data_IF_121327459185
#
_entry.id   IF_121327459185
#
_cell.length_a   1.000
_cell.length_b   1.000
_cell.length_c   1.000
_cell.angle_alpha   90.00
_cell.angle_beta   90.00
_cell.angle_gamma   90.00
#
_symmetry.space_group_name_H-M   'P 1'
#
loop_
_entity.id
_entity.type
_entity.pdbx_description
1 polymer ?
#
# COMPACT_ATOMS: atom_id res chain seq x y z
N UNK A 1 -46.15 35.14 3.37
CA UNK A 1 -45.33 34.14 2.32
C UNK A 1 -43.86 33.38 3.53
N UNK A 2 -44.25 32.41 3.23
CA UNK A 2 -42.50 31.37 4.78
C UNK A 2 -42.24 30.99 3.25
N UNK A 3 -40.86 31.21 3.45
CA UNK A 3 -39.79 30.80 2.62
C UNK A 3 -39.17 29.68 3.20
N UNK A 4 -39.77 28.66 3.11
CA UNK A 4 -38.86 27.09 3.14
C UNK A 4 -37.47 27.11 2.48
N UNK A 5 -36.68 27.40 3.86
CA UNK A 5 -35.23 26.86 2.91
C UNK A 5 -35.08 25.75 2.95
N UNK A 6 -34.59 25.00 1.94
CA UNK A 6 -34.14 23.52 1.70
C UNK A 6 -32.81 23.33 2.03
N UNK A 7 -33.15 22.42 2.96
CA UNK A 7 -31.88 22.08 3.79
C UNK A 7 -31.15 20.98 2.72
N UNK A 8 -30.40 20.96 2.07
CA UNK A 8 -28.80 20.30 1.09
C UNK A 8 -28.66 19.30 2.07
N UNK A 9 -29.27 18.34 2.06
CA UNK A 9 -28.71 17.22 2.10
C UNK A 9 -27.03 16.98 1.91
N UNK A 10 -26.19 17.34 2.16
CA UNK A 10 -24.72 16.84 1.85
C UNK A 10 -25.01 15.27 2.23
N UNK A 11 -25.24 14.63 1.31
CA UNK A 11 -24.71 13.03 1.65
C UNK A 11 -23.17 13.02 1.25
N UNK A 12 -22.21 13.61 2.71
CA UNK A 12 -21.00 12.66 2.20
C UNK A 12 -20.75 10.89 1.32
N UNK A 13 -20.65 11.61 0.23
CA UNK A 13 -20.15 10.66 -0.94
C UNK A 13 -18.87 9.98 0.02
N UNK A 14 -18.98 8.94 1.08
CA UNK A 14 -17.76 8.60 1.46
C UNK A 14 -17.28 7.62 0.24
N UNK A 15 -15.94 7.99 -0.14
CA UNK A 15 -14.88 7.30 -1.22
C UNK A 15 -15.22 6.18 -0.44
N UNK A 16 -16.23 5.26 -1.78
CA UNK A 16 -16.35 3.47 -0.92
C UNK A 16 -14.78 3.37 -1.71
N UNK A 17 -13.83 2.61 -0.86
CA UNK A 17 -12.96 2.05 -0.70
C UNK A 17 -13.75 0.77 -1.47
N UNK A 18 -12.66 1.11 -2.95
CA UNK A 18 -13.20 -0.54 -3.56
C UNK A 18 -13.41 -1.92 -2.62
N UNK A 19 -13.97 -2.42 -2.75
CA UNK A 19 -14.32 -4.11 -2.22
C UNK A 19 -13.26 -4.68 -1.92
N UNK A 20 -12.71 -4.85 -0.97
CA UNK A 20 -11.68 -6.11 -0.76
C UNK A 20 -11.93 -7.41 -0.70
N UNK A 21 -11.33 -8.39 -0.95
CA UNK A 21 -11.65 -9.80 -1.75
C UNK A 21 -11.72 -10.23 0.06
N UNK A 22 -12.74 -11.88 0.05
CA UNK A 22 -12.71 -12.49 1.18
C UNK A 22 -11.37 -12.88 1.91
N UNK A 23 -10.33 -12.79 0.94
CA UNK A 23 -9.08 -13.38 1.29
C UNK A 23 -7.99 -12.26 2.13
N UNK A 24 -8.51 -11.06 1.43
CA UNK A 24 -7.97 -10.06 1.93
C UNK A 24 -8.43 -9.62 3.62
N UNK A 25 -9.90 -9.10 3.47
CA UNK A 25 -10.94 -9.38 4.90
C UNK A 25 -10.38 -10.06 5.75
N UNK A 26 -10.39 -11.59 5.35
CA UNK A 26 -9.78 -12.74 6.60
C UNK A 26 -8.39 -12.21 6.98
N UNK A 27 -7.57 -11.71 6.09
CA UNK A 27 -6.20 -11.90 6.37
C UNK A 27 -5.59 -10.73 7.52
N UNK A 28 -6.43 -9.48 7.18
CA UNK A 28 -6.49 -7.77 7.61
C UNK A 28 -7.38 -8.52 9.07
N UNK A 29 -8.56 -8.87 9.11
CA UNK A 29 -8.73 -9.42 10.64
C UNK A 29 -7.91 -10.32 11.07
N UNK A 30 -7.34 -11.64 10.73
CA UNK A 30 -6.41 -12.22 12.13
C UNK A 30 -5.11 -10.97 12.11
N UNK A 31 -4.42 -10.85 10.85
CA UNK A 31 -3.37 -9.48 11.69
C UNK A 31 -4.09 -8.26 12.65
N UNK A 32 -5.30 -7.93 12.63
CA UNK A 32 -5.54 -7.01 13.61
C UNK A 32 -5.50 -7.73 15.04
N UNK A 33 -6.04 -8.62 15.17
CA UNK A 33 -6.29 -9.97 16.47
C UNK A 33 -4.81 -10.08 16.98
N UNK A 34 -3.64 -9.91 16.40
CA UNK A 34 -1.78 -9.92 16.45
C UNK A 34 -1.83 -8.24 17.18
N UNK A 35 -2.43 -7.48 17.41
CA UNK A 35 -1.84 -6.19 17.73
C UNK A 35 -1.54 -6.14 19.08
N UNK A 36 -2.43 -7.27 20.04
CA UNK A 36 -2.34 -7.39 21.43
C UNK A 36 -1.27 -8.57 21.44
N UNK A 37 -1.11 -9.21 20.98
CA UNK A 37 -0.49 -10.61 21.27
C UNK A 37 0.73 -10.15 21.90
N UNK A 38 1.24 -10.95 23.11
CA UNK A 38 2.06 -10.67 23.90
C UNK A 38 3.33 -11.57 23.17
N UNK A 39 3.09 -12.40 22.71
CA UNK A 39 4.07 -13.66 21.86
C UNK A 39 4.71 -12.50 20.84
N UNK A 40 4.46 -11.65 20.41
CA UNK A 40 4.88 -10.88 18.82
C UNK A 40 5.62 -9.08 19.26
N UNK A 41 6.97 -9.60 20.45
CA UNK A 41 7.64 -8.60 20.77
C UNK A 41 7.61 -7.44 19.96
N UNK A 42 7.93 -8.08 18.76
CA UNK A 42 7.63 -6.40 17.80
C UNK A 42 6.81 -5.70 17.28
N UNK A 43 5.36 -6.10 17.52
CA UNK A 43 4.21 -5.44 17.27
C UNK A 43 4.41 -4.27 17.66
N UNK A 44 4.61 -3.43 18.75
CA UNK A 44 4.38 -2.57 19.61
C UNK A 44 4.99 -1.33 19.18
N UNK A 45 6.58 -1.50 18.67
CA UNK A 45 7.47 -1.23 17.29
C UNK A 45 6.78 -1.10 15.77
N UNK A 46 6.49 -2.00 15.45
CA UNK A 46 6.42 -1.75 14.18
C UNK A 46 4.96 -1.32 13.77
N UNK A 47 4.31 -0.84 14.75
CA UNK A 47 2.61 -0.04 15.02
C UNK A 47 3.15 1.37 15.20
N UNK A 48 4.22 1.82 15.70
CA UNK A 48 4.50 3.19 16.21
C UNK A 48 5.35 3.24 14.79
N UNK A 49 6.12 2.40 13.81
CA UNK A 49 7.04 2.60 12.96
C UNK A 49 6.45 2.74 11.42
N UNK A 50 6.37 4.34 11.03
CA UNK A 50 5.63 4.79 9.75
C UNK A 50 5.89 3.82 8.76
N UNK A 51 6.79 3.26 8.60
CA UNK A 51 7.73 2.84 7.50
C UNK A 51 7.03 1.30 7.00
N UNK A 52 6.56 0.52 8.24
CA UNK A 52 5.99 -0.85 8.40
C UNK A 52 4.36 -1.03 7.68
N UNK A 53 4.28 -2.02 7.66
CA UNK A 53 2.89 -2.13 7.30
C UNK A 53 1.29 -2.07 8.42
N UNK A 54 1.68 -2.65 9.48
CA UNK A 54 0.88 -1.92 10.69
C UNK A 54 0.59 -0.48 11.02
N UNK A 55 1.59 0.02 10.74
CA UNK A 55 1.50 1.27 10.70
C UNK A 55 0.15 2.37 10.30
N UNK A 56 0.47 1.63 8.88
CA UNK A 56 -0.36 1.85 7.34
C UNK A 56 -1.40 1.48 7.52
N UNK A 57 -2.20 0.38 7.97
CA UNK A 57 -3.50 -0.63 8.07
C UNK A 57 -4.28 0.27 9.34
N UNK A 58 -3.54 0.60 10.37
CA UNK A 58 -3.91 1.32 11.46
C UNK A 58 -4.58 2.99 10.89
N UNK A 59 -3.78 3.17 10.24
CA UNK A 59 -3.78 5.33 10.22
C UNK A 59 -4.11 5.58 8.84
N UNK A 60 -4.52 4.58 8.19
CA UNK A 60 -4.63 4.83 6.23
C UNK A 60 -5.85 5.36 5.99
N UNK A 61 -6.58 4.90 7.07
CA UNK A 61 -8.68 5.08 7.00
C UNK A 61 -8.95 6.42 7.86
N UNK A 62 -8.03 6.71 9.02
CA UNK A 62 -8.29 7.77 9.41
C UNK A 62 -7.89 9.02 8.50
N UNK A 63 -8.66 10.50 9.26
CA UNK A 63 -8.58 11.56 8.73
C UNK A 63 -8.20 12.14 9.81
N UNK A 64 -7.93 13.71 9.62
CA UNK A 64 -7.55 15.07 10.46
C UNK A 64 -6.68 14.32 11.60
N UNK A 65 -6.07 13.21 11.73
CA UNK A 65 -4.94 12.83 13.07
C UNK A 65 -3.69 12.84 12.72
N UNK A 66 -2.91 13.09 13.34
CA UNK A 66 -1.41 13.83 13.39
C UNK A 66 -0.72 12.21 12.88
N UNK A 67 -0.93 10.74 13.00
CA UNK A 67 -0.52 9.60 12.61
C UNK A 67 -0.84 9.51 10.79
N UNK A 68 -2.05 10.22 10.99
CA UNK A 68 -2.63 10.05 9.39
C UNK A 68 -1.81 10.80 8.41
N UNK A 69 -2.13 12.24 8.44
CA UNK A 69 -0.85 13.62 8.06
C UNK A 69 0.24 13.04 7.89
N UNK A 70 0.96 12.39 9.07
CA UNK A 70 2.50 11.81 8.89
C UNK A 70 2.33 10.65 7.41
N UNK A 71 1.10 9.36 7.76
CA UNK A 71 1.41 8.52 6.94
C UNK A 71 1.33 8.89 5.45
N UNK A 72 0.50 9.88 5.49
CA UNK A 72 0.22 10.62 4.12
C UNK A 72 1.45 11.79 3.20
N UNK A 73 2.15 12.08 4.12
CA UNK A 73 3.25 12.71 3.73
C UNK A 73 4.53 11.91 3.71
N UNK A 74 4.50 10.72 4.36
CA UNK A 74 5.61 9.68 4.09
C UNK A 74 5.36 8.94 2.35
N UNK A 75 3.68 8.41 2.46
CA UNK A 75 3.56 8.11 1.15
C UNK A 75 3.55 8.46 0.13
N UNK A 76 3.45 10.27 0.15
CA UNK A 76 3.52 11.51 -0.95
C UNK A 76 5.27 11.52 -1.42
N UNK A 77 6.12 11.38 -0.25
CA UNK A 77 7.69 11.21 -0.70
C UNK A 77 8.10 9.95 -1.00
N UNK A 78 7.53 8.82 -0.82
CA UNK A 78 7.93 7.59 -1.65
C UNK A 78 7.63 7.68 -2.74
N UNK A 79 5.81 8.16 -2.95
CA UNK A 79 5.55 8.28 -4.71
C UNK A 79 6.76 9.25 -5.17
N UNK A 80 6.95 10.63 -4.65
CA UNK A 80 7.76 11.05 -5.17
C UNK A 80 9.11 10.43 -5.61
N UNK A 81 9.72 10.10 -5.09
CA UNK A 81 11.22 9.47 -5.10
C UNK A 81 10.80 7.99 -6.27
N UNK A 82 10.19 7.13 -6.65
CA UNK A 82 9.48 6.31 -7.15
C UNK A 82 9.06 7.11 -8.60
N UNK A 83 8.49 7.91 -8.52
CA UNK A 83 8.25 9.23 -9.83
C UNK A 83 9.87 9.20 -10.65
N UNK A 84 10.57 10.31 -10.01
CA UNK A 84 11.79 10.98 -9.96
C UNK A 84 12.77 9.84 -10.46
N UNK A 85 12.37 8.52 -9.87
CA UNK A 85 13.58 7.44 -10.28
C UNK A 85 13.27 7.34 -11.49
N UNK A 86 11.62 6.49 -11.82
CA UNK A 86 11.27 5.83 -13.37
C UNK A 86 11.35 7.37 -14.34
N UNK A 87 10.88 8.53 -14.42
CA UNK A 87 11.86 9.63 -14.75
C UNK A 87 13.21 9.45 -15.45
N UNK A 88 13.62 9.49 -14.89
CA UNK A 88 15.47 9.46 -14.72
C UNK A 88 15.75 8.27 -15.42
N UNK A 89 15.22 7.08 -15.11
CA UNK A 89 15.83 6.03 -15.68
C UNK A 89 15.15 5.77 -17.08
N UNK A 90 14.29 6.65 -17.46
CA UNK A 90 13.44 6.29 -19.20
C UNK A 90 14.25 7.66 -19.52
N UNK A 91 14.67 8.51 -19.33
CA UNK A 91 15.29 9.83 -19.77
C UNK A 91 16.63 8.65 -20.21
N UNK A 92 17.39 8.39 -19.56
CA UNK A 92 19.03 7.62 -19.57
C UNK A 92 19.07 6.50 -20.41
N UNK A 93 18.15 5.61 -20.73
CA UNK A 93 18.12 4.39 -21.22
C UNK A 93 18.74 3.53 -20.08
N UNK A 94 18.42 3.86 -18.73
CA UNK A 94 18.89 3.03 -17.58
C UNK A 94 18.28 1.58 -17.55
N UNK A 95 18.47 0.20 -16.81
CA UNK A 95 17.93 -0.91 -16.43
C UNK A 95 16.91 -0.15 -15.77
N UNK A 96 15.49 -0.99 -16.16
CA UNK A 96 14.38 -0.40 -15.30
C UNK A 96 14.24 -1.62 -14.09
N UNK A 97 13.85 -1.87 -13.20
CA UNK A 97 13.32 -2.40 -12.18
C UNK A 97 11.65 -2.36 -12.46
N UNK A 98 11.45 -1.91 -12.81
CA UNK A 98 9.65 -1.68 -13.22
C UNK A 98 9.41 -0.66 -14.47
N UNK A 99 8.82 -0.93 -15.36
CA UNK A 99 8.81 -0.30 -16.58
C UNK A 99 6.76 0.52 -17.16
N UNK A 100 6.99 1.70 -15.89
CA UNK A 100 5.63 2.28 -16.37
C UNK A 100 5.96 2.61 -17.82
N UNK A 101 4.81 2.90 -18.64
CA UNK A 101 4.54 3.71 -19.58
C UNK A 101 4.32 5.02 -19.64
N UNK A 102 3.14 5.29 -18.71
CA UNK A 102 2.92 6.84 -18.78
C UNK A 102 3.57 7.17 -17.13
N UNK A 103 4.45 7.66 -16.67
CA UNK A 103 5.20 8.19 -15.81
C UNK A 103 4.33 9.11 -14.84
N UNK A 104 3.71 10.02 -15.35
CA UNK A 104 2.33 10.66 -14.91
C UNK A 104 1.52 10.38 -13.67
N UNK A 105 1.51 8.60 -14.41
CA UNK A 105 0.67 8.19 -13.23
C UNK A 105 1.61 7.99 -11.70
N UNK A 106 2.48 8.17 -11.70
CA UNK A 106 3.54 8.15 -10.65
C UNK A 106 3.35 9.58 -10.05
N UNK A 107 2.86 10.72 -10.61
CA UNK A 107 2.89 12.15 -9.73
C UNK A 107 2.34 12.19 -9.00
N UNK A 108 2.76 12.37 -7.72
CA UNK A 108 2.10 12.51 -6.49
C UNK A 108 1.07 14.17 -6.01
N UNK A 109 1.13 14.57 -6.98
CA UNK A 109 0.32 15.85 -7.04
C UNK A 109 -1.09 15.49 -7.95
N UNK A 110 -0.87 14.34 -9.04
CA UNK A 110 -2.02 14.00 -9.81
C UNK A 110 -2.45 13.23 -8.96
N UNK A 111 -1.91 12.43 -8.73
CA UNK A 111 -2.73 10.66 -8.28
C UNK A 111 -1.74 10.69 -7.04
N UNK A 112 -2.35 11.38 -5.65
CA UNK A 112 -2.04 11.39 -4.75
C UNK A 112 -2.44 9.33 -3.72
N UNK A 113 -3.45 9.11 -4.39
CA UNK A 113 -3.77 7.78 -3.64
C UNK A 113 -2.67 6.42 -4.41
N UNK A 114 -2.10 6.77 -4.94
CA UNK A 114 -1.22 5.88 -6.26
C UNK A 114 -0.81 4.60 -4.96
N UNK A 115 0.16 5.23 -4.31
CA UNK A 115 1.08 4.48 -3.31
C UNK A 115 -0.02 3.41 -2.95
N UNK A 116 -0.71 4.08 -2.28
CA UNK A 116 -2.30 3.71 -0.98
C UNK A 116 -2.68 1.97 -2.21
N UNK A 117 -3.16 2.55 -3.38
CA UNK A 117 -3.65 1.90 -4.24
C UNK A 117 -2.85 0.48 -4.80
N UNK A 118 -1.78 0.38 -4.88
CA UNK A 118 -0.72 -0.56 -4.97
C UNK A 118 -0.62 -1.23 -3.67
N UNK A 119 -0.50 -0.71 -2.50
CA UNK A 119 -0.15 -1.05 -1.18
C UNK A 119 -1.79 -2.17 -1.48
N UNK A 120 -2.65 -1.64 -0.97
CA UNK A 120 -4.11 -2.93 -1.61
C UNK A 120 -3.76 -4.04 -2.39
N UNK A 121 -3.76 -3.72 -3.49
CA UNK A 121 -3.36 -4.49 -4.88
C UNK A 121 -2.32 -5.69 -4.18
N UNK A 122 -1.28 -5.09 -3.83
CA UNK A 122 -0.31 -6.11 -3.34
C UNK A 122 -0.98 -7.15 -2.00
N UNK A 123 -1.64 -6.14 -1.07
CA UNK A 123 -2.01 -7.28 -0.28
C UNK A 123 -3.11 -8.64 -0.22
N UNK A 124 -4.15 -7.86 -1.68
CA UNK A 124 -5.74 -8.69 -2.38
C UNK A 124 -4.44 -9.94 -3.24
N UNK A 125 -3.33 -9.51 -4.10
CA UNK A 125 -2.57 -10.96 -5.00
C UNK A 125 -2.21 -11.53 -4.09
N UNK A 126 -1.79 -10.81 -2.72
CA UNK A 126 -0.74 -11.55 -2.21
C UNK A 126 -1.45 -13.11 -1.15
N UNK A 127 -2.68 -12.08 -0.40
CA UNK A 127 -3.71 -12.85 -0.05
C UNK A 127 -4.07 -14.21 -0.58
N UNK A 128 -4.29 -13.92 -2.14
CA UNK A 128 -4.84 -14.84 -2.78
C UNK A 128 -3.84 -16.03 -3.29
N UNK A 129 -2.65 -15.26 -3.47
CA UNK A 129 -1.79 -16.34 -4.67
C UNK A 129 -0.50 -16.53 -3.56
N UNK A 130 -0.31 -15.91 -2.42
CA UNK A 130 0.24 -16.55 -1.21
C UNK A 130 0.06 -16.26 0.29
N UNK A 131 -1.32 -17.16 0.48
CA UNK A 131 -2.03 -16.89 1.68
C UNK A 131 -1.16 -17.10 2.81
N UNK A 132 0.01 -17.84 3.33
CA UNK A 132 0.43 -18.40 3.91
C UNK A 132 2.00 -17.18 4.17
N UNK A 133 2.10 -15.96 3.38
CA UNK A 133 2.93 -15.10 3.56
C UNK A 133 3.43 -14.44 4.43
N UNK A 134 2.06 -13.73 5.06
CA UNK A 134 1.67 -13.19 6.38
C UNK A 134 1.35 -13.46 7.56
N UNK A 135 1.04 -14.95 7.37
CA UNK A 135 -0.11 -15.61 8.41
C UNK A 135 1.67 -16.42 9.17
N UNK A 136 2.49 -17.13 8.40
CA UNK A 136 4.00 -18.06 9.13
C UNK A 136 4.80 -17.06 10.10
N UNK A 137 5.10 -18.03 10.39
CA UNK A 137 6.08 -17.54 11.51
C UNK A 137 5.22 -16.69 12.62
N UNK A 138 4.03 -16.76 13.42
CA UNK A 138 2.84 -16.14 14.10
C UNK A 138 2.35 -15.13 13.43
N UNK A 139 2.35 -14.63 12.43
CA UNK A 139 2.55 -13.36 11.77
C UNK A 139 3.48 -12.08 11.89
N UNK A 140 5.06 -13.09 11.88
CA UNK A 140 6.00 -11.62 11.93
C UNK A 140 6.13 -11.39 10.82
N UNK A 141 5.71 -12.05 9.45
CA UNK A 141 5.74 -11.32 8.26
C UNK A 141 4.99 -10.02 8.12
N UNK A 142 3.92 -10.00 8.75
CA UNK A 142 3.14 -8.40 8.46
C UNK A 142 3.80 -7.74 9.71
N UNK A 143 4.63 -7.24 10.52
CA UNK A 143 4.72 -6.76 11.42
C UNK A 143 6.11 -6.20 10.87
N UNK A 144 7.04 -7.35 10.35
CA UNK A 144 8.36 -6.82 9.87
C UNK A 144 8.55 -5.83 8.59
N UNK A 145 7.16 -6.53 7.54
CA UNK A 145 7.32 -5.66 6.37
C UNK A 145 7.13 -4.27 6.29
N UNK A 146 8.06 -3.94 5.19
CA UNK A 146 8.17 -2.37 4.97
C UNK A 146 7.23 -2.04 3.70
N UNK A 147 6.38 -0.79 3.66
CA UNK A 147 5.85 -0.48 2.81
C UNK A 147 6.42 -0.02 1.40
N UNK A 148 7.91 0.21 1.20
CA UNK A 148 8.53 0.05 -0.05
C UNK A 148 9.14 -0.76 -0.35
N UNK A 149 9.15 -2.36 0.43
CA UNK A 149 9.27 -3.48 -0.06
C UNK A 149 8.05 -3.94 -0.56
N UNK A 150 6.60 -3.72 -0.31
CA UNK A 150 5.27 -3.96 -0.41
C UNK A 150 5.20 -3.07 -1.63
N UNK A 151 5.55 -1.90 -1.68
CA UNK A 151 5.54 -0.96 -2.94
C UNK A 151 6.15 -1.44 -4.25
N UNK A 152 7.50 -1.76 -4.30
CA UNK A 152 8.72 -2.39 -4.91
C UNK A 152 7.99 -3.66 -5.73
N UNK A 153 7.29 -4.51 -4.72
CA UNK A 153 6.89 -6.16 -5.28
C UNK A 153 5.56 -5.73 -6.28
N UNK A 154 4.80 -4.36 -5.97
CA UNK A 154 3.63 -4.15 -6.62
C UNK A 154 3.94 -3.46 -8.28
N UNK A 155 4.57 -2.59 -7.66
CA UNK A 155 5.55 -1.74 -9.13
C UNK A 155 5.83 -2.68 -10.10
N UNK A 156 6.74 -3.82 -9.63
CA UNK A 156 7.32 -4.81 -10.42
C UNK A 156 6.23 -5.43 -11.12
N UNK A 157 4.42 -6.12 -10.32
CA UNK A 157 4.28 -6.78 -10.71
C UNK A 157 3.19 -6.14 -11.99
N UNK A 158 2.38 -4.85 -11.79
CA UNK A 158 1.73 -4.40 -12.04
C UNK A 158 2.25 -3.81 -13.17
N UNK A 159 3.70 -3.10 -13.34
CA UNK A 159 3.93 -2.27 -14.33
C UNK A 159 5.40 -3.15 -14.71
N UNK A 160 5.37 -4.34 -15.47
CA UNK A 160 6.65 -5.34 -15.66
C UNK A 160 7.57 -4.74 -16.86
N UNK A 161 8.72 -5.19 -16.63
CA UNK A 161 9.62 -4.92 -17.87
C UNK A 161 9.65 -6.16 -18.79
N UNK A 162 9.67 -6.99 -18.14
CA UNK A 162 9.17 -8.16 -18.78
C UNK A 162 8.21 -9.35 -18.47
N UNK A 163 7.37 -10.27 -19.52
CA UNK A 163 6.31 -11.11 -19.08
C UNK A 163 6.56 -12.12 -19.04
N UNK A 164 6.80 -13.36 -18.54
CA UNK A 164 7.07 -13.10 -16.91
C UNK A 164 8.88 -12.59 -16.78
N UNK A 165 8.72 -12.12 -15.71
CA UNK A 165 9.40 -11.21 -14.91
C UNK A 165 10.41 -12.39 -14.68
N UNK A 166 12.33 -12.20 -15.23
CA UNK A 166 12.66 -13.21 -14.72
C UNK A 166 13.74 -13.31 -13.55
N UNK A 167 13.89 -14.43 -13.23
CA UNK A 167 14.37 -14.87 -11.76
C UNK A 167 15.48 -14.02 -11.19
N UNK A 168 15.80 -13.94 -12.03
CA UNK A 168 17.39 -12.80 -11.27
C UNK A 168 16.62 -11.45 -11.30
N UNK A 169 15.55 -11.32 -11.60
CA UNK A 169 14.95 -9.75 -11.10
C UNK A 169 14.21 -10.01 -10.65
N UNK A 170 13.45 -11.09 -9.94
CA UNK A 170 12.13 -10.87 -9.13
C UNK A 170 12.84 -10.51 -7.10
N UNK A 171 11.86 -9.78 -6.94
CA UNK A 171 12.48 -9.72 -5.20
C UNK A 171 12.13 -11.03 -4.17
N UNK A 172 13.35 -10.91 -3.81
CA UNK A 172 13.26 -12.59 -2.81
C UNK A 172 12.39 -12.32 -1.84
N UNK A 173 11.52 -13.64 -1.21
CA UNK A 173 10.34 -13.50 -0.79
C UNK A 173 8.94 -13.39 -1.43
N UNK A 174 8.81 -12.56 -2.44
CA UNK A 174 7.34 -12.66 -2.91
C UNK A 174 7.45 -13.99 -3.92
N UNK A 175 6.25 -14.37 -4.39
CA UNK A 175 5.78 -15.30 -5.18
C UNK A 175 5.34 -14.24 -6.81
N UNK A 176 5.64 -14.84 -8.04
CA UNK A 176 5.29 -14.04 -8.76
C UNK A 176 4.51 -15.23 -10.12
#
# INVERSE_FOLDING_TARGET
MKTVLPLLLLTCASVQAQPRSPELTQLLSEIHEQYENPKLYSAPRAMADITKLPYFLQHIDETDTVEAIRLNAYLQGLQSAYFYSAYRQQKLGGNNWFCMRDTMALDPKRHPEFLEEIIWTVLDKTAKNDPQKFRRDNYAGSFSATLDYIIGYGLQTEYPCYNPIPKPLQINGWKY
#
